data_IF_995528571670
#
_entry.id   IF_995528571670
#
_cell.length_a   1.000
_cell.length_b   1.000
_cell.length_c   1.000
_cell.angle_alpha   90.00
_cell.angle_beta   90.00
_cell.angle_gamma   90.00
#
_symmetry.space_group_name_H-M   'P 1'
#
loop_
_entity.id
_entity.type
_entity.pdbx_description
1 polymer ?
#
# COMPACT_ATOMS: atom_id res chain seq x y z
N UNK A 1 -40.68 -44.94 -7.04
CA UNK A 1 -39.11 -44.74 -6.00
C UNK A 1 -38.46 -44.06 -7.22
N UNK A 2 -38.45 -44.59 -8.42
CA UNK A 2 -37.20 -44.03 -9.42
C UNK A 2 -36.71 -42.81 -9.53
N UNK A 3 -37.88 -41.97 -9.58
CA UNK A 3 -37.35 -40.70 -10.23
C UNK A 3 -37.10 -39.69 -9.14
N UNK A 4 -37.45 -40.25 -7.60
CA UNK A 4 -36.85 -39.18 -6.24
C UNK A 4 -34.98 -39.56 -6.86
N UNK A 5 -35.02 -40.89 -6.90
CA UNK A 5 -33.35 -40.98 -6.59
C UNK A 5 -32.43 -40.25 -8.04
N UNK A 6 -32.94 -39.98 -9.21
CA UNK A 6 -32.42 -39.73 -10.52
C UNK A 6 -32.37 -38.22 -9.85
N UNK A 7 -33.66 -36.94 -9.39
CA UNK A 7 -33.68 -36.11 -8.88
C UNK A 7 -33.07 -35.23 -7.57
N UNK A 8 -31.96 -36.63 -6.88
CA UNK A 8 -30.64 -36.22 -6.13
C UNK A 8 -29.54 -36.44 -6.50
N UNK A 9 -29.76 -37.31 -7.77
CA UNK A 9 -28.64 -37.24 -8.94
C UNK A 9 -28.26 -35.93 -9.58
N UNK A 10 -28.95 -35.44 -10.04
CA UNK A 10 -29.06 -34.08 -10.74
C UNK A 10 -28.47 -32.89 -9.56
N UNK A 11 -29.65 -32.78 -8.82
CA UNK A 11 -29.28 -32.13 -7.83
C UNK A 11 -28.19 -31.56 -7.08
N UNK A 12 -27.25 -33.23 -6.61
CA UNK A 12 -26.14 -33.43 -6.07
C UNK A 12 -24.72 -32.54 -7.59
N UNK A 13 -25.41 -32.89 -8.86
CA UNK A 13 -24.08 -32.78 -9.25
C UNK A 13 -24.66 -31.34 -9.99
N UNK A 14 -25.72 -30.30 -9.53
CA UNK A 14 -25.86 -29.55 -9.81
C UNK A 14 -25.02 -28.69 -8.73
N UNK A 15 -25.16 -29.27 -7.52
CA UNK A 15 -24.32 -28.53 -6.09
C UNK A 15 -22.75 -28.67 -6.40
N UNK A 16 -22.06 -29.37 -6.73
CA UNK A 16 -21.03 -29.88 -7.34
C UNK A 16 -20.54 -28.88 -8.48
N UNK A 17 -21.50 -28.82 -9.57
CA UNK A 17 -21.04 -27.36 -10.46
C UNK A 17 -20.87 -26.30 -10.47
N UNK A 18 -22.23 -25.68 -8.92
CA UNK A 18 -21.97 -24.91 -8.51
C UNK A 18 -21.14 -24.63 -7.64
N UNK A 19 -20.78 -25.33 -6.77
CA UNK A 19 -19.10 -25.07 -5.77
C UNK A 19 -18.03 -25.08 -6.83
N UNK A 20 -18.07 -25.67 -7.99
CA UNK A 20 -16.93 -25.64 -8.96
C UNK A 20 -16.87 -24.29 -9.35
N UNK A 21 -17.69 -23.28 -9.89
CA UNK A 21 -18.05 -21.93 -10.67
C UNK A 21 -17.86 -21.35 -9.43
N UNK A 22 -18.37 -21.40 -7.86
CA UNK A 22 -17.63 -20.41 -6.84
C UNK A 22 -16.58 -20.39 -6.49
N UNK A 23 -15.83 -21.14 -6.45
CA UNK A 23 -13.90 -21.71 -6.32
C UNK A 23 -13.39 -21.27 -7.32
N UNK A 24 -13.80 -21.29 -8.37
CA UNK A 24 -12.90 -20.66 -9.62
C UNK A 24 -13.02 -19.31 -9.87
N UNK A 25 -14.56 -18.84 -9.89
CA UNK A 25 -14.69 -17.26 -10.14
C UNK A 25 -14.30 -16.38 -8.91
N UNK A 26 -15.25 -16.81 -7.73
CA UNK A 26 -15.33 -16.14 -6.78
C UNK A 26 -13.63 -16.13 -5.64
N UNK A 27 -13.01 -17.29 -5.45
CA UNK A 27 -11.76 -17.81 -5.23
C UNK A 27 -10.39 -17.11 -6.31
N UNK A 28 -10.76 -18.16 -7.26
CA UNK A 28 -9.99 -17.65 -8.15
C UNK A 28 -9.99 -16.22 -8.77
N UNK A 29 -10.71 -15.77 -8.52
CA UNK A 29 -10.79 -14.16 -8.87
C UNK A 29 -9.91 -13.29 -8.22
N UNK A 30 -10.40 -13.61 -6.60
CA UNK A 30 -9.83 -12.84 -5.37
C UNK A 30 -8.21 -13.03 -5.67
N UNK A 31 -7.92 -14.74 -5.79
CA UNK A 31 -5.97 -14.94 -5.82
C UNK A 31 -5.20 -14.27 -7.10
N UNK A 32 -6.02 -13.80 -8.07
CA UNK A 32 -5.85 -13.39 -9.74
C UNK A 32 -5.47 -12.07 -8.89
N UNK A 33 -6.35 -11.12 -8.29
CA UNK A 33 -6.25 -9.71 -8.18
C UNK A 33 -4.96 -9.71 -6.51
N UNK A 34 -5.19 -10.80 -5.68
CA UNK A 34 -4.05 -10.81 -4.80
C UNK A 34 -2.23 -11.34 -5.69
N UNK A 35 -2.32 -11.84 -6.46
CA UNK A 35 -1.29 -11.85 -7.23
C UNK A 35 -1.11 -10.66 -8.38
N UNK A 36 -1.89 -9.68 -8.89
CA UNK A 36 -2.08 -9.05 -9.82
C UNK A 36 -1.24 -7.72 -8.90
N UNK A 37 -1.72 -7.67 -7.38
CA UNK A 37 -1.62 -6.55 -6.55
C UNK A 37 -0.19 -6.70 -6.45
N UNK A 38 0.41 -7.92 -6.12
CA UNK A 38 1.65 -8.74 -5.48
C UNK A 38 2.79 -8.25 -6.84
N UNK A 39 2.00 -8.40 -7.76
CA UNK A 39 3.25 -8.27 -9.48
C UNK A 39 3.84 -6.80 -9.94
N UNK A 40 2.28 -6.37 -9.05
CA UNK A 40 2.52 -4.90 -9.64
C UNK A 40 3.68 -3.78 -8.44
N UNK A 41 3.24 -4.80 -6.89
CA UNK A 41 4.81 -4.49 -6.13
C UNK A 41 5.63 -4.83 -6.45
N UNK A 42 6.72 -4.40 -7.85
CA UNK A 42 8.03 -4.16 -8.51
C UNK A 42 9.09 -5.01 -7.10
N UNK A 43 8.86 -4.87 -6.30
CA UNK A 43 9.53 -4.82 -5.01
C UNK A 43 8.57 -5.00 -3.66
N UNK A 44 8.65 -5.99 -3.43
CA UNK A 44 8.12 -6.21 -2.01
C UNK A 44 8.65 -5.37 -0.52
N UNK A 45 8.62 -3.91 -0.78
CA UNK A 45 8.58 -2.92 -0.05
C UNK A 45 7.38 -3.30 1.56
N UNK A 46 7.93 -4.32 2.21
CA UNK A 46 7.57 -3.89 3.50
C UNK A 46 7.27 -2.95 4.20
N UNK A 47 6.02 -1.86 4.65
CA UNK A 47 5.97 -0.48 4.64
C UNK A 47 7.10 -0.29 5.95
N UNK A 48 7.34 -1.13 6.56
CA UNK A 48 8.40 -1.34 7.87
C UNK A 48 10.00 -1.44 7.27
N UNK A 49 10.57 -1.44 5.99
CA UNK A 49 11.74 -0.98 5.49
C UNK A 49 11.51 0.24 5.15
N UNK A 50 10.66 1.33 4.89
CA UNK A 50 10.68 2.74 4.41
C UNK A 50 11.47 3.25 5.02
N UNK A 51 12.38 3.76 5.25
CA UNK A 51 12.59 4.74 6.48
C UNK A 51 13.00 6.45 5.96
N UNK A 52 12.86 6.36 4.53
CA UNK A 52 12.34 7.79 4.51
C UNK A 52 11.84 7.58 3.13
N UNK A 53 11.28 9.09 2.51
CA UNK A 53 10.51 8.99 1.14
C UNK A 53 10.76 10.74 0.52
N UNK A 54 11.39 10.78 -0.23
CA UNK A 54 12.08 11.98 -1.01
C UNK A 54 11.08 12.05 -2.58
N UNK A 55 10.45 13.37 -2.23
CA UNK A 55 9.78 13.91 -3.29
C UNK A 55 10.03 15.06 -3.60
N UNK A 56 10.61 15.01 -4.88
CA UNK A 56 11.01 16.03 -6.45
C UNK A 56 10.22 16.26 -6.84
N UNK A 57 9.08 18.08 -6.91
CA UNK A 57 8.86 18.16 -7.55
C UNK A 57 9.55 19.71 -8.37
N UNK A 58 8.40 20.60 -9.58
CA UNK A 58 9.19 21.71 -9.51
C UNK A 58 9.19 22.80 -8.70
N UNK A 59 8.98 22.85 -7.57
CA UNK A 59 8.48 23.38 -6.19
C UNK A 59 9.64 23.08 -4.94
N UNK A 60 10.27 22.27 -5.12
CA UNK A 60 11.14 21.67 -4.58
C UNK A 60 11.27 20.23 -4.07
N UNK A 61 12.10 19.96 -2.86
CA UNK A 61 12.44 18.76 -2.34
C UNK A 61 11.90 18.37 -1.12
N UNK A 62 10.84 17.59 -0.56
CA UNK A 62 10.50 17.20 0.01
C UNK A 62 10.93 15.62 0.40
N UNK A 63 11.48 16.17 2.29
CA UNK A 63 11.77 14.65 2.49
C UNK A 63 11.45 14.35 3.74
N UNK A 64 10.67 13.39 4.17
CA UNK A 64 10.50 12.30 5.33
C UNK A 64 10.63 11.52 5.60
N UNK A 65 10.99 11.16 6.72
CA UNK A 65 12.31 10.16 7.44
C UNK A 65 11.32 9.59 8.54
N UNK A 66 10.95 8.46 8.49
CA UNK A 66 10.49 7.49 9.66
C UNK A 66 11.15 7.34 11.16
N UNK A 67 10.79 7.71 12.33
CA UNK A 67 11.47 8.17 13.62
C UNK A 67 10.83 7.26 14.59
N UNK A 68 9.60 6.68 14.19
CA UNK A 68 9.57 5.40 15.04
C UNK A 68 8.02 4.99 14.14
N UNK A 69 7.51 3.77 15.08
CA UNK A 69 6.13 2.74 14.17
C UNK A 69 4.97 4.03 14.23
N UNK A 70 5.11 4.30 12.88
CA UNK A 70 3.96 5.40 12.15
C UNK A 70 4.09 6.80 12.60
N UNK A 71 5.28 6.85 13.19
CA UNK A 71 6.12 8.27 12.90
C UNK A 71 6.44 8.71 12.31
N UNK A 72 6.66 10.07 11.42
CA UNK A 72 7.03 10.56 10.37
C UNK A 72 7.62 11.94 10.45
N UNK A 73 9.03 12.76 10.27
CA UNK A 73 9.53 13.97 10.64
C UNK A 73 9.95 14.43 8.86
N UNK A 74 9.32 15.58 8.77
CA UNK A 74 9.70 16.11 7.35
C UNK A 74 11.37 16.37 7.91
N UNK A 75 11.82 16.48 7.10
CA UNK A 75 13.18 16.62 7.11
C UNK A 75 13.41 17.93 6.02
N UNK A 76 12.90 17.97 4.98
CA UNK A 76 13.02 19.34 3.89
C UNK A 76 11.85 19.66 3.49
N UNK A 77 12.02 20.89 3.11
CA UNK A 77 13.36 21.93 3.13
C UNK A 77 14.57 22.22 3.65
N UNK A 78 14.02 22.24 5.31
CA UNK A 78 14.98 21.52 6.46
C UNK A 78 13.96 22.36 7.62
N UNK A 79 13.73 21.32 8.67
CA UNK A 79 13.43 22.20 9.95
C UNK A 79 14.96 22.03 10.65
N UNK A 80 15.14 23.14 11.80
CA UNK A 80 16.14 23.35 12.00
C UNK A 80 16.25 25.07 13.02
N UNK A 81 16.66 24.73 14.42
CA UNK A 81 16.59 25.92 15.14
C UNK A 81 17.32 26.96 14.57
N UNK A 82 17.53 27.99 14.70
CA UNK A 82 18.27 29.10 14.26
C UNK A 82 18.84 29.63 15.12
N UNK A 83 20.47 30.20 14.90
CA UNK A 83 21.08 30.17 15.90
C UNK A 83 20.62 32.00 16.19
N UNK A 84 19.84 32.64 17.04
CA UNK A 84 19.42 34.21 17.15
C UNK A 84 20.70 35.33 17.48
N UNK A 85 21.41 35.20 16.90
CA UNK A 85 23.04 35.88 17.08
C UNK A 85 23.65 36.26 16.08
N UNK A 86 23.70 35.02 15.07
CA UNK A 86 24.36 35.29 14.18
C UNK A 86 23.28 34.91 12.64
N UNK A 87 21.90 35.11 12.94
CA UNK A 87 21.16 35.33 11.93
C UNK A 87 20.95 36.84 12.43
N UNK A 88 20.78 37.35 13.19
CA UNK A 88 20.58 39.33 13.74
C UNK A 88 21.87 39.57 12.90
N UNK A 89 23.07 39.21 12.96
CA UNK A 89 24.39 40.03 12.41
C UNK A 89 23.94 39.86 10.48
N UNK A 90 23.72 38.95 9.86
CA UNK A 90 23.42 38.38 8.91
C UNK A 90 22.03 39.91 8.51
N UNK A 91 20.97 39.81 9.27
CA UNK A 91 19.69 40.62 9.39
C UNK A 91 20.47 42.08 9.11
N UNK A 92 21.12 42.46 9.97
CA UNK A 92 21.67 43.67 9.90
C UNK A 92 22.91 44.30 8.84
N UNK A 93 23.78 43.32 8.18
CA UNK A 93 23.97 43.91 7.17
C UNK A 93 23.47 43.87 5.75
N UNK A 94 22.18 43.94 5.53
CA UNK A 94 21.63 43.69 4.26
C UNK A 94 20.38 44.97 4.96
N UNK A 95 20.05 45.28 5.84
CA UNK A 95 19.41 46.63 5.59
C UNK A 95 20.07 48.12 6.60
#
# INVERSE_FOLDING_TARGET
MKKFKATWIVFGLLVIFGAAVYFFEVKGGKERQARKEKEEKILPLEENQIESVVLKNVEGTFEAKRVSEGNWELQKPVQAKADAWSFRSVVSTIG
#
